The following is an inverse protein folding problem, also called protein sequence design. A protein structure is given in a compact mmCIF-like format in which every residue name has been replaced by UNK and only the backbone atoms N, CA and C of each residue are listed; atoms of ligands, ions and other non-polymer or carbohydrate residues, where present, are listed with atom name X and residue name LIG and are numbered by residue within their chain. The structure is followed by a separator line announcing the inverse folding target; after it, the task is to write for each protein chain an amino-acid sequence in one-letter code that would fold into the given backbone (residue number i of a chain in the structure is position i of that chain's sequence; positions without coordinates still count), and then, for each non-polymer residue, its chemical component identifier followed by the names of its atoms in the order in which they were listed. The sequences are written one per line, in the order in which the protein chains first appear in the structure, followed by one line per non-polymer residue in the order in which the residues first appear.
data_IF_862830968831
#
_entry.id   IF_862830968831
#
_cell.length_a   1.000
_cell.length_b   1.000
_cell.length_c   1.000
_cell.angle_alpha   90.00
_cell.angle_beta   90.00
_cell.angle_gamma   90.00
#
_symmetry.space_group_name_H-M   'P 1'
#
loop_
_entity.id
_entity.type
_entity.pdbx_description
1 polymer ?
#
# COMPACT_ATOMS: atom_id res chain seq x y z
N UNK A 1 -12.72 15.98 9.56
CA UNK A 1 -13.42 14.59 9.24
C UNK A 1 -14.31 13.52 10.35
N UNK A 2 -15.17 13.15 9.93
CA UNK A 2 -15.74 12.21 11.03
C UNK A 2 -14.89 10.54 10.69
N UNK A 3 -15.09 10.02 12.45
CA UNK A 3 -14.37 8.75 12.35
C UNK A 3 -14.43 8.10 11.26
N UNK A 4 -15.97 7.67 10.95
CA UNK A 4 -16.50 7.03 9.87
C UNK A 4 -15.93 7.08 8.50
N UNK A 5 -15.54 8.49 8.09
CA UNK A 5 -15.31 8.84 7.02
C UNK A 5 -13.62 8.36 6.81
N UNK A 6 -12.27 8.42 8.03
CA UNK A 6 -11.40 7.78 8.29
C UNK A 6 -11.37 6.32 7.85
N UNK A 7 -12.33 5.13 8.28
CA UNK A 7 -12.41 3.89 8.73
C UNK A 7 -12.58 3.33 7.22
N UNK A 8 -13.96 3.90 6.50
CA UNK A 8 -13.77 3.57 4.88
C UNK A 8 -12.51 3.88 3.98
N UNK A 9 -11.68 5.22 4.46
CA UNK A 9 -10.98 5.00 3.39
C UNK A 9 -9.62 4.43 3.98
N UNK A 10 -9.73 3.51 5.56
CA UNK A 10 -8.47 2.81 5.55
C UNK A 10 -9.01 1.33 4.78
N UNK A 11 -9.95 0.78 4.94
CA UNK A 11 -10.92 -0.28 4.35
C UNK A 11 -10.31 -0.64 2.98
N UNK A 12 -11.07 1.00 2.15
CA UNK A 12 -10.03 1.22 0.89
C UNK A 12 -9.07 0.60 0.02
N UNK A 13 -8.00 1.97 0.82
CA UNK A 13 -6.71 1.89 0.73
C UNK A 13 -5.92 0.33 1.23
N UNK A 14 -6.66 -0.35 2.04
CA UNK A 14 -6.23 -1.62 2.65
C UNK A 14 -6.36 -2.81 1.09
N UNK A 15 -7.72 -2.61 0.92
CA UNK A 15 -8.05 -3.42 -0.04
C UNK A 15 -7.41 -3.31 -0.94
N UNK A 16 -6.58 -1.83 -1.67
CA UNK A 16 -6.56 -1.72 -2.67
C UNK A 16 -4.60 -2.29 -3.06
N UNK A 17 -3.99 -2.24 -1.54
CA UNK A 17 -2.67 -2.78 -1.38
C UNK A 17 -2.83 -3.82 -1.48
N UNK A 18 -4.37 -4.61 -0.86
CA UNK A 18 -3.81 -6.09 -1.27
C UNK A 18 -4.09 -6.46 -2.00
N UNK A 19 -4.44 -5.94 -2.97
CA UNK A 19 -4.78 -6.37 -4.71
C UNK A 19 -3.53 -5.91 -5.60
N UNK A 20 -2.77 -4.40 -5.57
CA UNK A 20 -1.57 -4.75 -5.70
C UNK A 20 -0.62 -5.70 -5.57
N UNK A 21 -0.28 -6.15 -4.04
CA UNK A 21 0.67 -6.92 -3.23
C UNK A 21 0.81 -8.28 -4.37
N UNK A 22 -1.40 -8.79 -4.43
CA UNK A 22 -1.35 -10.31 -5.10
C UNK A 22 -0.86 -10.09 -6.69
N UNK A 23 -1.08 -9.20 -7.31
CA UNK A 23 -0.81 -8.93 -8.50
C UNK A 23 0.85 -8.19 -8.71
N UNK A 24 1.41 -8.18 -8.07
CA UNK A 24 3.05 -7.43 -8.07
C UNK A 24 3.73 -8.80 -8.56
N UNK A 25 4.26 -8.27 -9.88
CA UNK A 25 5.23 -8.54 -10.60
C UNK A 25 6.78 -7.98 -10.76
N UNK A 26 8.22 -8.20 -9.94
CA UNK A 26 9.33 -7.18 -10.50
C UNK A 26 9.64 -7.76 -11.83
N UNK A 27 9.96 -6.28 -12.45
CA UNK A 27 10.14 -6.30 -13.98
C UNK A 27 12.17 -6.10 -14.08
N UNK A 28 12.61 -5.40 -12.98
CA UNK A 28 14.03 -5.31 -12.80
C UNK A 28 14.26 -5.89 -11.16
N UNK A 29 14.94 -7.31 -11.16
CA UNK A 29 15.42 -7.74 -10.23
C UNK A 29 17.40 -7.29 -10.21
N UNK A 30 17.36 -5.94 -9.44
CA UNK A 30 18.12 -5.26 -8.66
C UNK A 30 17.82 -5.80 -6.80
N UNK A 31 18.67 -5.63 -5.98
CA UNK A 31 18.90 -5.68 -4.69
C UNK A 31 17.84 -4.14 -3.96
N UNK A 32 17.75 -3.32 -4.83
CA UNK A 32 17.20 -2.20 -4.31
C UNK A 32 15.70 -2.19 -4.59
N UNK A 33 15.10 -2.83 -5.75
CA UNK A 33 13.76 -2.56 -5.99
C UNK A 33 13.06 -3.87 -5.53
N UNK A 34 14.11 -4.97 -4.57
CA UNK A 34 13.29 -6.05 -3.93
C UNK A 34 13.41 -5.55 -1.99
N UNK A 35 14.70 -4.48 -1.67
CA UNK A 35 13.84 -3.76 -0.57
C UNK A 35 13.28 -2.82 -0.43
N UNK A 36 12.99 -2.13 -1.43
CA UNK A 36 11.97 -1.29 -1.54
C UNK A 36 10.24 -1.56 -1.69
N UNK A 37 10.63 -2.67 -2.19
CA UNK A 37 8.98 -3.69 -2.49
C UNK A 37 8.82 -4.22 -0.69
N UNK A 38 10.04 -5.01 -0.02
CA UNK A 38 9.66 -5.43 1.27
C UNK A 38 9.75 -4.29 1.84
N UNK A 39 10.01 -2.87 1.72
CA UNK A 39 10.03 -2.29 2.95
C UNK A 39 8.66 -1.14 2.74
N UNK A 40 7.88 -1.36 1.47
CA UNK A 40 6.23 -1.10 1.17
C UNK A 40 5.55 -2.28 2.05
N UNK A 41 5.84 -3.41 2.16
CA UNK A 41 4.91 -3.92 2.94
C UNK A 41 5.02 -4.05 4.18
N UNK A 42 6.51 -3.58 4.73
CA UNK A 42 6.24 -2.96 6.34
C UNK A 42 5.39 -2.39 6.45
N UNK A 43 5.80 -1.07 5.89
CA UNK A 43 4.06 -0.41 6.22
C UNK A 43 2.89 -0.46 6.26
N UNK A 44 2.78 -1.77 4.89
CA UNK A 44 1.46 -1.98 5.04
C UNK A 44 0.78 -2.79 6.46
N UNK A 45 1.86 -3.78 7.12
CA UNK A 45 1.45 -4.33 8.41
C UNK A 45 1.72 -3.26 9.54
N UNK A 46 2.43 -1.87 8.90
CA UNK A 46 2.46 -1.10 10.36
C UNK A 46 1.31 -0.13 10.34
N UNK A 47 0.48 -0.29 9.61
CA UNK A 47 -1.07 0.20 9.21
C UNK A 47 -1.63 -0.78 9.59
N UNK A 48 -1.69 -2.23 9.89
CA UNK A 48 -2.48 -3.01 10.15
C UNK A 48 -2.64 -2.82 12.09
N UNK A 49 -1.08 -2.73 12.58
CA UNK A 49 -1.05 -2.59 13.87
C UNK A 49 -1.66 -1.33 14.37
N UNK A 50 -1.21 -0.05 13.58
CA UNK A 50 -1.59 1.00 14.59
C UNK A 50 -3.38 1.14 14.12
N UNK A 51 -4.12 0.30 13.48
CA UNK A 51 -5.17 -0.10 12.86
C UNK A 51 -5.87 -0.60 14.37
N UNK A 52 -5.08 -1.85 14.71
CA UNK A 52 -5.26 -2.47 16.00
C UNK A 52 -5.23 -1.80 17.29
N UNK A 53 -4.54 -0.47 17.09
CA UNK A 53 -4.68 0.46 18.49
C UNK A 53 -5.32 1.44 18.15
N UNK A 54 -6.35 1.64 16.99
CA UNK A 54 -7.40 2.18 16.82
C UNK A 54 -6.66 3.95 16.79
N UNK A 55 -4.98 3.70 16.45
CA UNK A 55 -4.61 5.35 15.66
C UNK A 55 -4.84 5.04 14.15
N UNK A 56 -6.17 5.63 13.67
CA UNK A 56 -6.56 5.54 11.80
C UNK A 56 -5.82 6.35 11.23
N UNK A 57 -5.67 7.18 11.95
CA UNK A 57 -4.43 8.45 10.89
C UNK A 57 -3.34 8.04 10.35
N UNK A 58 -2.29 7.68 11.91
CA UNK A 58 -1.14 7.06 11.51
C UNK A 58 -1.25 5.55 10.42
N UNK A 59 -2.35 4.63 10.74
CA UNK A 59 -2.46 3.62 9.61
C UNK A 59 -2.80 4.05 8.44
N UNK A 60 -3.31 5.33 8.06
CA UNK A 60 -3.95 5.95 6.95
C UNK A 60 -2.60 6.71 6.30
N UNK A 61 -1.48 6.88 7.29
CA UNK A 61 -0.17 7.63 6.23
C UNK A 61 0.63 6.28 6.04
N UNK A 62 0.75 5.27 6.86
CA UNK A 62 1.38 4.19 6.48
C UNK A 62 1.05 3.62 5.60
N UNK A 63 -0.38 3.40 4.88
CA UNK A 63 -0.92 2.89 3.79
C UNK A 63 -0.64 3.86 2.54
N UNK A 64 -0.55 5.28 2.94
CA UNK A 64 -0.14 6.08 1.61
C UNK A 64 1.24 6.16 1.41
N UNK A 65 1.81 5.82 2.28
CA UNK A 65 3.62 5.95 2.28
C UNK A 65 4.04 4.55 1.20
N UNK A 66 3.45 3.65 1.90
CA UNK A 66 3.41 1.60 1.09
C UNK A 66 2.90 1.68 -0.59
N UNK A 67 1.48 2.53 -0.54
CA UNK A 67 1.25 3.02 -2.27
C UNK A 67 2.07 3.77 -2.88
N UNK A 68 2.38 4.78 -1.68
CA UNK A 68 3.56 5.52 -3.12
C UNK A 68 5.25 5.66 -3.23
N UNK A 69 5.51 4.31 -2.74
CA UNK A 69 6.66 3.74 -2.87
C UNK A 69 6.55 2.71 -3.57
N UNK A 70 5.31 2.13 -4.05
CA UNK A 70 5.07 1.03 -5.40
C UNK A 70 4.96 1.76 -6.73
N UNK A 71 4.32 2.78 -6.41
CA UNK A 71 4.06 4.26 -7.72
C UNK A 71 5.10 4.41 -8.38
N UNK A 72 6.36 4.98 -7.30
CA UNK A 72 7.29 5.31 -7.87
C UNK A 72 8.30 4.23 -8.70
N UNK A 73 8.29 2.52 -7.87
CA UNK A 73 8.97 1.58 -9.00
C UNK A 73 8.05 1.25 -9.78
N UNK A 74 6.57 1.70 -9.49
CA UNK A 74 5.68 1.39 -10.94
C UNK A 74 6.21 2.30 -12.23
N UNK A 75 6.44 3.66 -12.21
CA UNK A 75 6.70 4.82 -12.86
C UNK A 75 7.99 4.53 -13.85
N UNK A 76 9.13 3.87 -13.03
CA UNK A 76 10.21 3.19 -13.55
C UNK A 76 10.40 2.43 -14.07
N UNK A 77 8.80 1.70 -14.39
CA UNK A 77 8.45 0.41 -15.36
C UNK A 77 9.79 -0.75 -14.29
N UNK A 78 9.73 -0.69 -13.17
CA UNK A 78 10.82 -1.60 -12.31
C UNK A 78 9.90 -2.83 -11.85
N UNK A 79 8.37 -2.52 -11.57
CA UNK A 79 7.75 -3.42 -11.28
C UNK A 79 6.50 -3.51 -11.94
N UNK A 80 5.28 -4.50 -12.49
CA UNK A 80 3.72 -4.11 -12.32
C UNK A 80 2.86 -4.86 -11.45
N UNK A 81 1.91 -4.10 -11.41
CA UNK A 81 1.03 -4.46 -10.78
C UNK A 81 -0.61 -4.04 -10.91
N UNK A 82 -1.61 -4.59 -10.43
CA UNK A 82 -3.14 -3.74 -10.96
C UNK A 82 -3.38 -2.98 -9.61
N UNK A 83 -3.91 -1.85 -9.66
CA UNK A 83 -4.48 -1.55 -8.68
C UNK A 83 -6.15 -2.18 -8.52
N UNK A 84 -6.79 -2.16 -7.42
CA UNK A 84 -8.05 -2.75 -7.89
C UNK A 84 -9.26 -1.55 -8.26
N UNK A 85 -9.33 -1.97 -9.56
CA UNK A 85 -10.50 -1.42 -10.29
C UNK A 85 -11.97 -1.51 -9.77
N UNK A 86 -12.06 0.15 -9.24
CA UNK A 86 -13.42 0.73 -8.51
C UNK A 86 -14.59 0.41 -9.69
N UNK A 87 -14.89 -0.42 -10.01
CA UNK A 87 -16.49 -0.98 -10.07
C UNK A 87 -17.06 0.24 -9.70
N UNK A 88 -17.12 1.75 -9.76
CA UNK A 88 -18.42 2.47 -9.36
C UNK A 88 -19.53 1.70 -9.77
#
# INVERSE_FOLDING_TARGET
MKNEDLEEKYAKYTSNLKNAFSSLQILNFSGKVEEIVDLAKRYFKDAEYFKEKNEVVTALISLAYSEGLLDALKILNYINFSWRLNNE
#
